data_IF_908641693967
#
_entry.id   IF_908641693967
#
_cell.length_a   1.000
_cell.length_b   1.000
_cell.length_c   1.000
_cell.angle_alpha   90.00
_cell.angle_beta   90.00
_cell.angle_gamma   90.00
#
_symmetry.space_group_name_H-M   'P 1'
#
loop_
_entity.id
_entity.type
_entity.pdbx_description
1 polymer ?
#
# COMPACT_ATOMS: atom_id res chain seq x y z
N UNK A 1 -17.92 31.17 6.32
CA UNK A 1 -17.16 30.04 6.38
C UNK A 1 -15.76 30.12 5.70
N UNK A 2 -14.63 29.81 5.86
CA UNK A 2 -13.69 29.58 4.64
C UNK A 2 -14.25 27.84 3.67
N UNK A 3 -13.95 28.13 2.27
CA UNK A 3 -13.99 26.64 1.86
C UNK A 3 -12.78 26.23 2.11
N UNK A 4 -13.35 24.67 2.55
CA UNK A 4 -12.35 23.66 2.96
C UNK A 4 -11.44 23.15 1.74
N UNK A 5 -10.02 22.93 1.70
CA UNK A 5 -8.96 22.86 0.48
C UNK A 5 -8.79 21.95 0.82
N UNK A 6 -8.49 20.29 -0.17
CA UNK A 6 -8.26 19.18 0.32
C UNK A 6 -6.82 19.30 -0.60
N UNK A 7 -5.87 18.76 -0.90
CA UNK A 7 -4.84 18.05 -1.99
C UNK A 7 -5.26 16.85 -2.02
N UNK A 8 -5.31 16.02 -3.35
CA UNK A 8 -5.00 14.71 -3.88
C UNK A 8 -3.44 14.79 -4.76
N UNK A 9 -2.10 13.87 -3.71
CA UNK A 9 -1.23 13.61 -4.36
C UNK A 9 -1.11 12.85 -5.32
N UNK A 10 -0.98 12.53 -6.66
CA UNK A 10 -0.77 11.40 -7.89
C UNK A 10 0.31 10.69 -6.93
N UNK A 11 0.62 9.48 -7.30
CA UNK A 11 1.80 8.70 -7.60
C UNK A 11 2.51 8.72 -8.40
N UNK A 12 3.61 9.31 -8.13
CA UNK A 12 4.80 8.97 -8.93
C UNK A 12 4.87 8.15 -10.50
N UNK A 13 5.31 8.57 -11.60
CA UNK A 13 4.96 7.90 -13.05
C UNK A 13 6.18 6.57 -13.11
N UNK A 14 6.85 6.95 -11.93
CA UNK A 14 8.15 5.77 -12.39
C UNK A 14 7.43 4.68 -11.23
N UNK A 15 6.54 5.11 -10.39
CA UNK A 15 6.03 3.93 -9.56
C UNK A 15 4.79 3.25 -9.94
N UNK A 16 4.33 3.49 -11.45
CA UNK A 16 2.99 3.35 -11.90
C UNK A 16 3.36 2.59 -13.27
N UNK A 17 4.16 1.82 -13.28
CA UNK A 17 4.50 1.40 -14.65
C UNK A 17 2.99 0.78 -15.73
N UNK A 18 3.02 1.45 -16.77
CA UNK A 18 1.90 0.72 -17.27
C UNK A 18 0.57 0.92 -16.92
N UNK A 19 0.32 2.04 -15.67
CA UNK A 19 -0.84 1.93 -14.69
C UNK A 19 -0.89 3.06 -14.41
N UNK A 20 -0.43 4.48 -14.95
CA UNK A 20 -0.37 5.77 -14.65
C UNK A 20 -1.90 6.50 -14.72
N UNK A 21 -2.37 6.01 -15.73
CA UNK A 21 -3.84 6.28 -15.59
C UNK A 21 -4.73 5.47 -14.80
N UNK A 22 -4.97 4.38 -14.44
CA UNK A 22 -4.97 3.75 -13.51
C UNK A 22 -5.51 4.12 -12.20
N UNK A 23 -4.18 4.65 -11.81
CA UNK A 23 -3.81 5.22 -10.49
C UNK A 23 -4.01 6.50 -10.32
N UNK A 24 -4.20 7.55 -12.11
CA UNK A 24 -4.81 9.08 -11.97
C UNK A 24 -5.93 8.82 -11.78
N UNK A 25 -6.83 7.95 -12.47
CA UNK A 25 -8.55 7.80 -12.41
C UNK A 25 -8.96 7.38 -11.31
N UNK A 26 -8.42 7.09 -9.99
CA UNK A 26 -8.90 6.48 -8.55
C UNK A 26 -8.61 8.03 -8.07
N UNK A 27 -7.27 8.66 -8.04
CA UNK A 27 -7.58 10.00 -7.20
C UNK A 27 -8.37 11.26 -7.62
N UNK A 28 -8.44 10.98 -9.10
CA UNK A 28 -9.58 11.96 -9.67
C UNK A 28 -11.14 11.63 -9.45
N UNK A 29 -11.40 10.55 -9.60
CA UNK A 29 -12.92 10.04 -9.07
C UNK A 29 -13.07 10.35 -7.54
N UNK A 30 -12.25 9.94 -6.25
CA UNK A 30 -12.30 10.69 -5.33
C UNK A 30 -12.38 12.11 -5.19
N UNK A 31 -11.82 13.18 -6.16
CA UNK A 31 -11.86 14.32 -5.60
C UNK A 31 -13.17 14.81 -6.51
N UNK A 32 -13.37 13.92 -7.29
CA UNK A 32 -14.79 14.58 -7.55
C UNK A 32 -15.96 14.42 -7.04
N UNK A 33 -15.67 13.63 -6.34
CA UNK A 33 -16.68 12.82 -5.18
C UNK A 33 -16.74 14.14 -4.00
N UNK A 34 -15.82 14.44 -3.32
CA UNK A 34 -15.35 15.67 -2.32
C UNK A 34 -15.82 16.89 -3.18
N UNK A 35 -15.51 16.74 -4.34
CA UNK A 35 -15.98 18.59 -4.71
C UNK A 35 -17.71 18.52 -4.52
N UNK A 36 -18.07 17.50 -4.73
CA UNK A 36 -19.76 16.93 -4.75
C UNK A 36 -20.09 17.10 -3.70
N UNK A 37 -19.24 17.45 -2.41
CA UNK A 37 -19.73 17.63 -0.98
C UNK A 37 -19.38 18.79 -0.77
N UNK A 38 -19.09 19.60 -1.54
CA UNK A 38 -18.88 21.72 -1.29
C UNK A 38 -17.32 21.11 -0.41
N UNK A 39 -16.12 21.05 -0.83
CA UNK A 39 -14.66 21.20 -0.60
C UNK A 39 -13.66 21.27 -2.13
N UNK A 40 -13.39 22.14 -1.91
CA UNK A 40 -12.32 22.34 -3.20
C UNK A 40 -11.12 21.11 -3.35
N UNK A 41 -10.88 20.63 -4.44
CA UNK A 41 -9.77 19.83 -4.17
C UNK A 41 -8.75 20.13 -5.19
N UNK A 42 -7.41 20.07 -5.05
CA UNK A 42 -6.54 20.70 -5.99
C UNK A 42 -5.37 18.90 -6.52
N UNK A 43 -5.69 18.83 -7.10
CA UNK A 43 -5.05 17.69 -8.07
C UNK A 43 -3.47 17.81 -8.12
N UNK A 44 -2.43 17.41 -7.48
CA UNK A 44 -1.23 18.05 -7.71
C UNK A 44 0.11 16.32 -8.26
N UNK A 45 0.68 17.00 -8.78
CA UNK A 45 2.09 16.05 -9.09
C UNK A 45 2.92 15.76 -7.41
N UNK A 46 3.34 14.68 -6.91
CA UNK A 46 4.20 14.43 -5.78
C UNK A 46 5.69 15.31 -5.66
N UNK A 47 6.24 15.69 -7.24
CA UNK A 47 7.41 16.35 -7.40
C UNK A 47 7.11 17.74 -6.88
N UNK A 48 5.78 18.77 -7.01
CA UNK A 48 5.51 19.93 -6.91
C UNK A 48 5.72 20.59 -5.48
N UNK A 49 5.58 19.33 -4.57
CA UNK A 49 5.94 19.35 -3.58
C UNK A 49 6.52 20.89 -2.59
N UNK A 50 6.48 21.60 -1.98
CA UNK A 50 7.36 22.09 -1.09
C UNK A 50 7.11 22.58 0.08
N UNK A 51 8.72 22.32 1.43
CA UNK A 51 8.30 22.76 2.43
C UNK A 51 7.60 23.79 2.98
N UNK A 52 8.12 25.13 2.03
CA UNK A 52 7.77 26.42 2.27
C UNK A 52 6.39 26.69 1.85
N UNK A 53 5.67 25.74 1.20
CA UNK A 53 4.23 26.07 1.63
C UNK A 53 3.30 26.43 2.45
N UNK A 54 2.00 26.56 2.26
CA UNK A 54 0.98 27.05 3.43
C UNK A 54 0.47 25.71 3.02
N UNK A 55 0.13 24.17 3.61
CA UNK A 55 -0.76 22.90 3.63
C UNK A 55 -1.96 23.09 3.53
N UNK A 56 -2.63 22.45 3.23
CA UNK A 56 -4.51 22.61 3.11
C UNK A 56 -4.79 22.17 3.85
N UNK A 57 -6.13 21.98 4.68
CA UNK A 57 -7.03 21.43 5.42
C UNK A 57 -6.92 19.90 5.41
N UNK A 58 -6.51 19.30 4.67
CA UNK A 58 -6.22 17.89 4.61
C UNK A 58 -5.65 17.25 3.57
N UNK A 59 -5.04 16.15 3.04
CA UNK A 59 -4.06 15.57 2.29
C UNK A 59 -4.99 13.95 1.90
N UNK A 60 -4.88 13.61 1.02
CA UNK A 60 -5.25 12.29 0.17
C UNK A 60 -4.23 12.22 -0.71
N UNK A 61 -2.87 10.81 -0.76
CA UNK A 61 -2.01 10.57 -1.53
C UNK A 61 -1.58 9.28 -1.51
N UNK A 62 -1.36 9.13 -3.00
CA UNK A 62 -1.00 7.96 -3.54
C UNK A 62 0.66 7.82 -3.72
N UNK A 63 1.31 8.86 -3.33
CA UNK A 63 3.08 9.44 -3.55
C UNK A 63 3.64 8.23 -2.42
N UNK A 64 4.82 7.74 -2.86
CA UNK A 64 5.62 6.84 -1.89
C UNK A 64 6.61 6.70 -2.23
N UNK A 65 7.50 8.24 -2.64
CA UNK A 65 9.19 8.37 -2.69
C UNK A 65 9.66 9.18 -1.40
N UNK A 66 10.72 8.88 -0.71
CA UNK A 66 10.93 9.92 0.06
C UNK A 66 11.02 11.08 -0.17
N UNK A 67 11.31 11.83 -1.16
CA UNK A 67 11.59 12.48 -1.38
C UNK A 67 9.63 13.66 -0.68
N UNK A 68 9.18 13.16 -1.21
CA UNK A 68 7.49 13.87 -1.34
C UNK A 68 7.39 13.52 0.67
N UNK A 69 7.16 11.79 0.28
CA UNK A 69 7.26 11.41 1.84
C UNK A 69 8.18 12.62 3.18
N UNK A 70 9.42 12.94 3.18
CA UNK A 70 10.18 14.39 4.21
C UNK A 70 8.88 15.04 4.40
N UNK A 71 8.43 15.45 2.73
CA UNK A 71 7.59 16.75 3.38
C UNK A 71 6.00 16.72 3.71
N UNK A 72 5.77 15.73 3.89
CA UNK A 72 4.11 14.93 3.98
C UNK A 72 4.51 14.57 5.65
N UNK A 73 5.66 14.36 5.62
CA UNK A 73 6.37 13.61 6.70
C UNK A 73 6.04 15.15 8.28
N UNK A 74 6.96 16.41 8.00
CA UNK A 74 7.30 17.63 8.22
C UNK A 74 5.36 18.32 8.61
N UNK A 75 4.92 18.18 7.49
CA UNK A 75 3.86 18.58 7.92
C UNK A 75 2.66 18.15 8.60
N UNK A 76 2.77 16.71 8.60
CA UNK A 76 1.94 15.89 9.95
C UNK A 76 2.25 16.39 11.58
N UNK A 77 3.65 16.51 11.53
CA UNK A 77 3.93 17.00 12.67
C UNK A 77 3.15 18.55 13.35
N UNK A 78 3.17 19.11 12.28
CA UNK A 78 2.59 20.39 12.29
C UNK A 78 0.85 20.14 12.03
N UNK A 79 0.21 18.91 12.62
CA UNK A 79 -1.02 18.69 12.80
C UNK A 79 -1.83 18.43 11.56
N UNK A 80 -1.23 18.49 10.24
CA UNK A 80 -1.84 18.14 8.78
C UNK A 80 -2.15 17.01 9.22
N UNK A 81 -3.49 16.40 8.77
CA UNK A 81 -4.24 15.35 8.24
C UNK A 81 -3.77 14.99 6.78
N UNK A 82 -3.28 13.44 6.87
CA UNK A 82 -3.55 12.89 5.85
C UNK A 82 -3.85 11.58 5.27
N UNK A 83 -4.44 11.16 4.33
CA UNK A 83 -4.51 9.79 4.75
C UNK A 83 -4.28 9.02 2.81
N UNK A 84 -2.99 8.23 3.10
CA UNK A 84 -2.89 7.72 4.30
C UNK A 84 -1.72 8.17 4.63
N UNK A 85 -1.61 7.81 5.73
CA UNK A 85 0.05 9.04 6.22
C UNK A 85 0.97 8.16 5.69
N UNK A 86 1.72 9.50 5.75
CA UNK A 86 2.98 9.01 5.39
C UNK A 86 3.92 7.79 6.34
N UNK A 87 4.04 8.09 7.38
CA UNK A 87 4.38 7.02 8.24
C UNK A 87 3.90 5.34 7.50
N UNK A 88 2.87 5.15 7.56
CA UNK A 88 1.86 4.60 7.19
C UNK A 88 2.30 4.21 5.47
N UNK A 89 2.62 5.01 4.96
CA UNK A 89 3.46 4.59 3.25
C UNK A 89 4.62 3.86 3.69
N UNK A 90 5.54 4.45 4.12
CA UNK A 90 6.24 4.19 4.44
C UNK A 90 6.72 2.63 5.53
N UNK A 91 5.94 2.30 5.68
CA UNK A 91 5.66 0.67 6.29
C UNK A 91 5.17 -0.06 5.47
N UNK A 92 4.58 0.23 3.85
CA UNK A 92 4.81 -0.70 2.89
C UNK A 92 6.09 -1.10 2.63
N UNK A 93 7.04 -0.13 2.97
CA UNK A 93 8.21 -0.78 2.20
C UNK A 93 8.81 -1.86 3.13
N UNK A 94 9.05 -3.17 1.98
CA UNK A 94 8.82 -4.59 2.56
C UNK A 94 9.88 -4.71 3.65
N UNK A 95 11.45 -4.22 3.73
CA UNK A 95 11.91 -4.33 4.99
C UNK A 95 10.92 -3.89 6.24
N UNK A 96 10.91 -2.89 6.11
CA UNK A 96 9.47 -2.47 7.58
C UNK A 96 8.27 -3.09 7.42
N UNK A 97 7.57 -3.60 6.33
CA UNK A 97 6.08 -4.06 6.72
C UNK A 97 6.54 -5.30 7.01
N UNK A 98 7.51 -6.34 6.58
CA UNK A 98 8.35 -7.53 7.29
C UNK A 98 8.28 -7.11 8.89
N UNK A 99 9.05 -6.30 9.69
CA UNK A 99 9.12 -6.01 10.97
C UNK A 99 8.30 -5.38 11.12
N UNK A 100 7.43 -5.00 11.01
CA UNK A 100 5.51 -4.57 11.48
C UNK A 100 4.84 -5.74 11.56
N UNK A 101 4.67 -6.90 10.78
CA UNK A 101 3.90 -8.23 10.75
C UNK A 101 4.51 -8.66 11.61
N UNK A 102 5.47 -9.05 11.79
CA UNK A 102 6.29 -9.53 12.97
C UNK A 102 6.13 -9.54 14.23
N UNK A 103 5.85 -7.95 14.36
CA UNK A 103 5.92 -7.31 15.92
C UNK A 103 4.25 -7.51 16.17
N UNK A 104 3.86 -7.26 15.18
CA UNK A 104 1.72 -7.71 15.40
C UNK A 104 1.31 -8.91 15.14
N UNK A 105 2.19 -10.07 15.00
CA UNK A 105 1.82 -11.11 14.50
C UNK A 105 0.73 -11.44 13.90
N UNK A 106 0.93 -10.60 12.50
CA UNK A 106 -0.27 -10.44 11.24
C UNK A 106 0.88 -11.64 10.77
N UNK A 107 -0.42 -12.90 10.14
CA UNK A 107 0.47 -14.13 9.18
C UNK A 107 0.42 -13.41 7.73
N UNK A 108 1.78 -13.97 7.53
CA UNK A 108 2.88 -13.02 6.36
C UNK A 108 3.33 -14.34 5.67
N UNK A 109 3.76 -14.26 4.46
CA UNK A 109 4.72 -15.14 4.21
C UNK A 109 6.48 -15.09 4.75
N UNK A 110 6.62 -16.19 4.87
CA UNK A 110 7.96 -16.15 5.30
C UNK A 110 8.65 -15.34 4.60
N UNK A 111 9.89 -14.12 5.02
CA UNK A 111 10.75 -13.38 4.12
C UNK A 111 12.46 -13.51 5.34
N UNK A 112 13.21 -13.66 4.69
CA UNK A 112 13.98 -13.56 5.22
C UNK A 112 14.85 -12.09 4.34
N UNK A 113 15.71 -11.19 5.22
CA UNK A 113 15.91 -10.14 4.61
C UNK A 113 17.75 -10.47 4.67
N UNK A 114 18.56 -10.54 3.12
CA UNK A 114 19.79 -10.85 3.42
C UNK A 114 20.84 -9.70 2.68
N UNK A 115 22.17 -9.37 3.04
CA UNK A 115 22.73 -8.78 1.99
C UNK A 115 23.31 -9.23 0.32
N UNK A 116 22.78 -8.43 -0.21
CA UNK A 116 22.84 -9.12 -1.98
C UNK A 116 24.35 -8.92 -2.34
N UNK A 117 25.50 -8.47 -1.66
CA UNK A 117 26.77 -9.30 -1.52
C UNK A 117 27.12 -10.46 -0.71
N UNK A 118 27.25 -11.05 -1.18
CA UNK A 118 27.85 -12.62 -0.67
C UNK A 118 26.83 -13.63 0.86
N UNK A 119 25.69 -13.89 0.40
CA UNK A 119 24.89 -14.98 1.23
C UNK A 119 25.20 -16.33 1.08
N UNK A 120 26.25 -16.69 1.63
CA UNK A 120 27.23 -18.35 1.63
C UNK A 120 26.23 -18.98 1.10
N UNK A 121 24.51 -19.18 1.48
CA UNK A 121 23.52 -20.05 0.90
C UNK A 121 22.21 -19.82 0.56
N UNK A 122 22.09 -20.01 -0.49
CA UNK A 122 20.57 -19.26 -1.46
C UNK A 122 19.87 -20.72 -1.61
N UNK A 123 18.45 -21.00 -0.75
CA UNK A 123 17.95 -21.53 -1.19
C UNK A 123 17.04 -21.37 -2.81
N UNK A 124 16.41 -22.59 -3.47
CA UNK A 124 16.18 -22.40 -5.00
C UNK A 124 14.88 -23.44 -4.87
N UNK A 125 13.78 -23.22 -5.10
CA UNK A 125 13.10 -22.25 -5.68
C UNK A 125 13.03 -20.47 -4.78
N UNK A 126 13.05 -20.09 -5.27
CA UNK A 126 12.88 -18.40 -4.71
C UNK A 126 12.79 -17.06 -5.48
N UNK A 127 11.87 -16.23 -4.41
CA UNK A 127 11.44 -15.52 -4.75
C UNK A 127 12.42 -13.99 -4.31
N UNK A 128 13.47 -13.13 -5.03
CA UNK A 128 14.15 -12.49 -4.85
C UNK A 128 13.74 -10.51 -5.35
N UNK A 129 13.52 -9.98 -4.19
CA UNK A 129 12.73 -8.67 -4.11
C UNK A 129 13.68 -7.70 -3.59
N UNK A 130 13.47 -6.67 -4.28
CA UNK A 130 14.37 -5.32 -4.13
C UNK A 130 13.80 -4.92 -2.19
N UNK A 131 14.19 -4.20 -1.51
CA UNK A 131 14.13 -4.40 0.39
C UNK A 131 12.69 -3.17 0.38
N UNK A 132 12.81 -2.41 -0.78
CA UNK A 132 11.60 -1.22 -0.57
C UNK A 132 10.47 -1.10 -1.10
N UNK A 133 10.31 -0.25 -1.59
CA UNK A 133 9.01 -0.42 -2.63
C UNK A 133 8.71 -1.46 -3.52
N UNK A 134 7.15 -1.18 -3.48
CA UNK A 134 6.77 -2.45 -5.06
C UNK A 134 7.12 -3.06 -6.16
N UNK A 135 7.39 -3.89 -6.67
CA UNK A 135 7.76 -4.26 -8.10
C UNK A 135 7.33 -2.65 -8.91
N UNK A 136 8.24 -2.07 -9.57
CA UNK A 136 8.67 -0.53 -10.57
C UNK A 136 9.05 -0.52 -11.71
N UNK A 137 10.02 -1.95 -12.08
CA UNK A 137 10.84 -2.01 -12.90
C UNK A 137 11.20 -3.59 -12.97
N UNK A 138 12.25 -4.02 -14.32
CA UNK A 138 12.10 -5.65 -14.03
C UNK A 138 13.71 -5.48 -13.37
N UNK A 139 13.55 -7.05 -12.92
CA UNK A 139 14.28 -7.19 -11.53
C UNK A 139 13.76 -6.63 -10.37
N UNK A 140 13.24 -5.80 -10.40
CA UNK A 140 12.71 -5.59 -8.78
C UNK A 140 11.83 -7.10 -8.21
N UNK A 141 11.45 -7.89 -8.70
CA UNK A 141 10.84 -9.17 -8.15
C UNK A 141 11.31 -9.91 -9.41
N UNK A 142 11.66 -11.20 -9.04
CA UNK A 142 12.61 -12.21 -9.57
C UNK A 142 12.53 -13.53 -8.97
N UNK A 143 11.70 -14.28 -9.43
CA UNK A 143 11.50 -15.70 -9.42
C UNK A 143 12.63 -16.12 -9.95
N UNK A 144 13.39 -17.12 -9.51
CA UNK A 144 15.16 -17.92 -8.95
C UNK A 144 14.29 -19.17 -8.78
N UNK A 145 14.70 -19.87 -10.46
CA UNK A 145 14.47 -21.34 -10.21
C UNK A 145 15.40 -22.16 -9.71
N UNK A 146 16.94 -21.48 -9.85
CA UNK A 146 18.25 -22.43 -9.25
C UNK A 146 19.38 -20.89 -8.62
N UNK A 147 20.26 -21.80 -7.71
CA UNK A 147 20.66 -21.13 -7.04
C UNK A 147 21.65 -20.28 -7.74
N UNK A 148 22.14 -20.73 -9.33
CA UNK A 148 22.84 -19.04 -9.98
C UNK A 148 21.85 -18.28 -10.10
N UNK A 149 20.83 -18.01 -10.66
CA UNK A 149 19.86 -17.41 -10.81
C UNK A 149 19.58 -16.07 -9.61
N UNK A 150 19.56 -17.23 -8.59
CA UNK A 150 18.97 -16.30 -7.56
C UNK A 150 20.54 -15.08 -7.25
N UNK A 151 21.50 -15.44 -7.55
CA UNK A 151 23.08 -15.61 -6.87
C UNK A 151 23.07 -14.10 -8.41
N UNK A 152 22.70 -14.47 -9.54
CA UNK A 152 22.19 -13.26 -10.39
C UNK A 152 21.59 -11.99 -10.58
N UNK A 153 20.24 -12.36 -9.62
CA UNK A 153 19.41 -11.73 -8.96
C UNK A 153 19.70 -10.54 -8.24
N UNK A 154 20.58 -11.01 -7.34
CA UNK A 154 21.03 -10.28 -6.01
C UNK A 154 22.06 -9.44 -6.80
N UNK A 155 23.08 -9.88 -7.44
CA UNK A 155 23.96 -9.01 -8.45
C UNK A 155 23.44 -7.67 -8.81
N UNK A 156 22.23 -8.18 -9.67
CA UNK A 156 21.44 -7.20 -9.91
C UNK A 156 20.94 -6.24 -9.35
N UNK A 157 20.45 -6.50 -8.21
CA UNK A 157 20.01 -5.32 -6.88
C UNK A 157 21.40 -4.76 -6.50
N UNK A 158 22.30 -5.49 -6.12
CA UNK A 158 23.45 -4.72 -5.69
C UNK A 158 23.76 -3.71 -6.89
N UNK A 159 24.06 -4.16 -8.23
CA UNK A 159 24.80 -2.90 -9.17
C UNK A 159 23.71 -2.05 -9.33
N UNK A 160 22.66 -2.06 -9.13
CA UNK A 160 21.44 -0.87 -8.41
C UNK A 160 21.69 -0.14 -7.49
N UNK A 161 22.80 -0.60 -6.31
CA UNK A 161 23.11 0.43 -5.49
C UNK A 161 22.14 -0.10 -4.03
N UNK A 162 21.70 -1.61 -4.23
CA UNK A 162 20.41 -2.10 -3.13
C UNK A 162 21.54 -2.96 -2.34
N UNK A 163 21.85 -2.93 -0.85
CA UNK A 163 22.59 -3.09 0.05
C UNK A 163 22.08 -4.88 0.45
N UNK A 164 20.81 -4.83 0.20
CA UNK A 164 19.90 -5.91 0.82
C UNK A 164 19.22 -6.20 0.11
N UNK A 165 18.29 -7.81 -0.23
CA UNK A 165 17.28 -8.12 -0.50
C UNK A 165 16.34 -8.36 0.09
N UNK A 166 15.41 -8.91 0.06
CA UNK A 166 13.99 -9.78 0.59
C UNK A 166 14.22 -10.94 -0.34
N UNK A 167 13.95 -12.04 0.50
CA UNK A 167 14.26 -13.50 -0.02
C UNK A 167 12.68 -14.60 0.33
N UNK A 168 11.72 -15.14 -0.60
CA UNK A 168 10.65 -15.52 0.10
C UNK A 168 10.43 -16.44 -0.72
N UNK A 169 9.78 -17.69 -0.02
CA UNK A 169 9.61 -18.77 -0.52
C UNK A 169 8.55 -18.96 -1.66
N UNK A 170 8.52 -19.41 -2.78
CA UNK A 170 7.11 -19.84 -3.46
C UNK A 170 5.99 -20.23 -2.78
N UNK A 171 4.98 -19.75 -2.52
CA UNK A 171 3.77 -20.82 -2.05
C UNK A 171 2.84 -20.81 -2.90
N UNK A 172 2.37 -22.00 -2.97
CA UNK A 172 1.38 -22.66 -3.68
C UNK A 172 0.12 -22.62 -3.50
N UNK A 173 -1.09 -22.39 -4.59
CA UNK A 173 -2.07 -21.86 -4.18
C UNK A 173 -2.86 -20.44 -5.53
N UNK A 174 -4.19 -20.50 -4.68
CA UNK A 174 -4.78 -19.40 -5.90
C UNK A 174 -4.34 -17.72 -4.70
N UNK A 175 -3.54 -16.81 -6.17
CA UNK A 175 -3.30 -15.44 -5.53
C UNK A 175 -4.79 -15.00 -5.67
N UNK A 176 -5.13 -13.81 -4.38
CA UNK A 176 -6.20 -13.55 -4.12
C UNK A 176 -5.64 -11.94 -4.18
N UNK A 177 -6.43 -11.10 -4.91
CA UNK A 177 -6.15 -9.26 -4.84
C UNK A 177 -7.04 -8.89 -3.52
N UNK A 178 -6.80 -8.03 -3.26
CA UNK A 178 -7.89 -7.71 -2.57
C UNK A 178 -7.71 -5.95 -2.08
N UNK A 179 -8.90 -5.53 -1.94
CA UNK A 179 -8.70 -3.77 -1.28
C UNK A 179 -9.68 -3.31 -0.12
N UNK A 180 -8.97 -2.72 0.60
CA UNK A 180 -9.82 -2.05 1.52
C UNK A 180 -10.01 -0.31 2.14
N UNK A 181 -10.47 -0.10 2.43
CA UNK A 181 -10.93 1.15 2.82
C UNK A 181 -11.10 1.17 4.67
N UNK A 182 -10.80 1.92 5.30
CA UNK A 182 -11.25 2.04 6.67
C UNK A 182 -11.51 1.10 8.18
N UNK A 183 -11.49 0.83 8.70
CA UNK A 183 -12.07 -0.23 9.96
C UNK A 183 -13.14 0.08 10.70
N UNK A 184 -13.66 -0.54 11.20
CA UNK A 184 -15.06 -1.29 12.02
C UNK A 184 -15.91 -1.50 11.37
N UNK A 185 -15.40 -2.00 10.23
CA UNK A 185 -17.09 -3.11 9.60
C UNK A 185 -17.16 -4.36 10.44
N UNK A 186 -18.26 -4.80 9.75
CA UNK A 186 -18.97 -5.86 10.76
C UNK A 186 -17.79 -7.15 10.39
N UNK A 187 -18.04 -7.72 11.54
CA UNK A 187 -17.00 -9.15 12.02
C UNK A 187 -15.72 -8.64 11.70
N UNK A 188 -15.05 -7.41 12.08
CA UNK A 188 -13.68 -7.04 12.54
C UNK A 188 -13.01 -6.80 11.36
N UNK A 189 -13.41 -6.92 10.11
CA UNK A 189 -13.04 -6.71 8.70
C UNK A 189 -12.97 -5.03 8.57
N UNK A 190 -12.30 -4.21 7.57
CA UNK A 190 -12.26 -3.47 6.93
C UNK A 190 -14.17 -2.74 6.85
N UNK A 191 -14.33 -1.66 6.54
CA UNK A 191 -15.94 -0.91 7.01
C UNK A 191 -15.97 -0.91 4.98
N UNK A 192 -15.55 -1.10 4.34
CA UNK A 192 -15.49 -1.65 2.79
C UNK A 192 -14.40 -2.31 2.42
N UNK A 193 -14.67 -3.74 1.59
CA UNK A 193 -13.62 -4.33 1.33
C UNK A 193 -14.07 -4.98 0.04
N UNK A 194 -13.16 -5.43 -1.07
CA UNK A 194 -13.70 -6.24 -2.28
C UNK A 194 -12.08 -7.05 -2.36
N UNK A 195 -12.68 -8.42 -2.75
CA UNK A 195 -11.36 -8.82 -3.57
C UNK A 195 -11.67 -9.67 -4.68
N UNK A 196 -10.43 -10.32 -5.53
CA UNK A 196 -10.81 -11.34 -6.73
C UNK A 196 -9.75 -11.88 -6.92
N UNK A 197 -9.62 -12.78 -7.79
CA UNK A 197 -8.62 -13.82 -8.04
C UNK A 197 -7.96 -12.95 -9.02
N UNK A 198 -6.38 -12.91 -8.98
CA UNK A 198 -6.05 -12.75 -9.86
C UNK A 198 -6.18 -12.98 -11.46
N UNK A 199 -6.24 -12.44 -12.24
CA UNK A 199 -6.67 -12.79 -13.89
C UNK A 199 -5.63 -13.60 -14.58
N UNK A 200 -4.29 -13.69 -14.31
CA UNK A 200 -3.19 -14.28 -14.95
C UNK A 200 -2.66 -15.65 -14.38
N UNK A 201 -3.62 -16.46 -13.66
CA UNK A 201 -3.76 -17.43 -13.18
C UNK A 201 -4.32 -18.68 -13.41
N UNK A 202 -4.51 -19.70 -13.71
CA UNK A 202 -5.54 -20.74 -13.45
C UNK A 202 -5.79 -21.40 -11.65
N UNK A 203 -7.13 -20.62 -11.24
CA UNK A 203 -7.77 -20.77 -10.25
C UNK A 203 -7.51 -22.30 -9.77
N UNK A 204 -7.40 -22.56 -8.84
CA UNK A 204 -7.77 -24.02 -8.25
C UNK A 204 -9.17 -24.20 -7.51
N UNK A 205 -9.29 -23.22 -6.94
CA UNK A 205 -10.68 -23.09 -5.97
C UNK A 205 -10.36 -23.37 -4.81
N UNK A 206 -9.13 -23.08 -4.17
CA UNK A 206 -9.05 -23.64 -3.49
C UNK A 206 -10.06 -23.03 -1.57
N UNK A 207 -10.01 -23.79 -0.79
CA UNK A 207 -11.33 -23.30 -0.29
C UNK A 207 -10.60 -22.06 1.20
N UNK A 208 -11.66 -20.97 1.06
CA UNK A 208 -11.21 -19.74 2.21
C UNK A 208 -12.40 -19.19 2.71
N UNK A 209 -12.88 -18.65 3.85
CA UNK A 209 -13.87 -17.92 4.18
C UNK A 209 -13.16 -16.17 4.03
N UNK A 210 -14.15 -15.77 3.48
CA UNK A 210 -14.09 -14.50 3.01
C UNK A 210 -14.26 -13.24 4.53
N UNK A 211 -14.67 -13.80 5.37
CA UNK A 211 -14.46 -13.17 6.74
C UNK A 211 -12.97 -12.85 7.40
N UNK A 212 -12.34 -14.46 6.79
CA UNK A 212 -11.44 -14.87 8.09
C UNK A 212 -10.00 -13.60 6.97
N UNK A 213 -10.05 -13.34 5.07
CA UNK A 213 -9.42 -12.60 4.93
C UNK A 213 -9.37 -11.31 5.01
N UNK A 214 -10.47 -10.69 5.31
CA UNK A 214 -11.06 -9.61 5.32
C UNK A 214 -10.43 -9.10 7.30
N UNK A 215 -10.82 -10.08 7.68
CA UNK A 215 -9.77 -9.98 9.33
C UNK A 215 -8.48 -9.90 9.38
N UNK A 216 -7.74 -11.07 8.32
CA UNK A 216 -6.68 -10.56 8.11
C UNK A 216 -6.45 -9.55 7.39
N UNK A 217 -6.64 -9.03 6.57
CA UNK A 217 -6.12 -7.75 6.03
C UNK A 217 -6.88 -6.61 6.43
N UNK A 218 -7.25 -6.59 7.64
CA UNK A 218 -7.36 -5.69 8.63
C UNK A 218 -6.25 -5.49 9.56
N UNK A 219 -6.26 -6.67 9.98
CA UNK A 219 -4.98 -6.69 10.81
C UNK A 219 -3.51 -5.83 10.60
N UNK A 220 -3.48 -6.56 9.41
CA UNK A 220 -2.32 -6.35 8.13
C UNK A 220 -1.93 -4.80 8.35
N UNK A 221 -3.62 -4.03 7.44
CA UNK A 221 -3.63 -2.37 7.57
C UNK A 221 -3.23 -2.04 8.93
N UNK A 222 -3.91 -2.18 10.08
CA UNK A 222 -3.46 -1.82 11.36
C UNK A 222 -2.31 -1.62 11.60
N UNK A 223 -1.51 -3.00 11.69
CA UNK A 223 0.28 -3.00 11.70
C UNK A 223 0.76 -1.91 11.08
N UNK A 224 0.35 -1.89 9.68
CA UNK A 224 0.90 -0.87 8.90
C UNK A 224 0.52 0.60 8.83
N UNK A 225 -0.59 1.23 9.91
CA UNK A 225 -1.43 2.26 10.10
C UNK A 225 -2.02 2.60 8.62
N UNK A 226 -2.26 1.52 7.64
CA UNK A 226 -3.05 1.94 6.57
C UNK A 226 -4.41 2.26 6.94
N UNK A 227 -5.10 3.23 5.99
CA UNK A 227 -6.53 3.68 6.13
C UNK A 227 -6.99 3.25 4.64
N UNK A 228 -6.58 3.44 3.49
CA UNK A 228 -6.93 2.89 2.22
C UNK A 228 -6.05 1.99 1.69
N UNK A 229 -6.31 1.16 1.36
CA UNK A 229 -5.26 -0.23 1.21
C UNK A 229 -5.58 -1.39 -0.09
N UNK A 230 -4.79 -1.81 -0.44
CA UNK A 230 -5.02 -3.28 -1.10
C UNK A 230 -3.44 -4.11 -1.14
N UNK A 231 -3.75 -5.33 -1.81
CA UNK A 231 -2.20 -6.33 -1.65
C UNK A 231 -2.81 -7.35 -2.46
N UNK A 232 -2.33 -8.50 -2.15
CA UNK A 232 -2.24 -9.39 -2.51
C UNK A 232 -2.43 -10.65 -1.42
N UNK A 233 -2.83 -12.10 -1.50
CA UNK A 233 -2.67 -13.20 -0.44
C UNK A 233 -3.00 -14.60 -1.20
N UNK A 234 -2.55 -15.57 -0.63
CA UNK A 234 -2.70 -16.80 -1.42
C UNK A 234 -3.69 -17.36 -0.62
N UNK A 235 -4.25 -18.39 -1.15
CA UNK A 235 -5.64 -19.35 -0.49
C UNK A 235 -4.50 -20.59 -0.55
N UNK A 236 -4.40 -21.55 0.26
CA UNK A 236 -3.92 -23.05 0.12
C UNK A 236 -4.09 -23.88 0.20
N UNK A 237 -4.28 -24.95 -0.80
CA UNK A 237 -4.84 -26.62 -0.67
C UNK A 237 -5.37 -27.05 1.04
N UNK A 238 -4.79 -26.61 1.87
CA UNK A 238 -5.04 -26.81 3.56
C UNK A 238 -5.82 -25.47 4.36
N UNK A 239 -6.35 -24.69 3.78
CA UNK A 239 -7.49 -23.94 3.78
C UNK A 239 -6.47 -22.29 4.78
N UNK A 240 -5.05 -22.51 4.25
CA UNK A 240 -4.36 -21.28 5.03
C UNK A 240 -4.68 -19.67 4.25
N UNK A 241 -4.37 -19.05 4.83
CA UNK A 241 -4.30 -17.77 3.77
C UNK A 241 -2.95 -17.00 4.35
N UNK A 242 -2.38 -16.48 3.38
CA UNK A 242 -1.27 -16.37 3.65
C UNK A 242 -1.06 -14.55 2.99
N UNK A 243 -0.29 -13.59 3.81
CA UNK A 243 -0.18 -12.72 3.19
C UNK A 243 1.24 -12.83 1.96
N UNK A 244 0.97 -12.01 0.96
CA UNK A 244 2.57 -11.60 -0.12
C UNK A 244 2.88 -10.33 -0.03
N UNK A 245 1.97 -9.76 0.05
CA UNK A 245 2.22 -7.76 -0.14
C UNK A 245 0.73 -6.92 0.52
N UNK A 246 1.19 -5.72 0.62
CA UNK A 246 -0.10 -4.96 1.30
C UNK A 246 0.60 -3.13 0.76
N UNK A 247 -0.12 -2.63 -0.07
CA UNK A 247 0.30 -1.54 -0.45
C UNK A 247 -0.55 -0.19 -0.21
N UNK A 248 -0.39 1.06 -0.03
CA UNK A 248 -1.01 2.12 0.35
C UNK A 248 -1.60 2.48 -1.34
N UNK A 249 -2.79 2.69 -0.87
CA UNK A 249 -4.08 3.31 -1.81
C UNK A 249 -3.70 2.76 -3.15
N UNK A 250 -4.05 1.65 -3.60
CA UNK A 250 -3.73 0.85 -5.31
C UNK A 250 -4.34 1.45 -6.13
N UNK A 251 -4.80 1.10 -7.20
CA UNK A 251 -5.54 1.98 -8.50
C UNK A 251 -6.97 0.96 -8.27
N UNK A 252 -6.92 0.18 -7.41
CA UNK A 252 -8.78 -0.19 -7.39
C UNK A 252 -9.55 -0.44 -8.59
N UNK A 253 -8.78 -1.09 -9.78
CA UNK A 253 -9.10 -0.89 -10.91
C UNK A 253 -9.91 -1.73 -11.26
N UNK A 254 -10.65 -2.95 -10.48
CA UNK A 254 -11.75 -3.24 -10.82
C UNK A 254 -13.30 -3.15 -10.04
N UNK A 255 -12.49 -2.19 -9.11
CA UNK A 255 -13.85 -1.49 -7.62
C UNK A 255 -13.46 0.05 -8.07
N UNK A 256 -13.36 0.54 -9.08
CA UNK A 256 -12.98 2.22 -8.77
C UNK A 256 -14.39 3.25 -9.00
N UNK A 257 -15.00 2.66 -9.44
CA UNK A 257 -16.16 3.29 -9.37
C UNK A 257 -17.28 3.12 -8.13
N UNK A 258 -16.84 1.94 -7.51
CA UNK A 258 -17.56 1.61 -6.70
C UNK A 258 -16.88 2.28 -5.03
N UNK A 259 -15.17 2.20 -4.97
CA UNK A 259 -14.39 2.33 -3.84
C UNK A 259 -14.32 4.17 -4.14
N UNK A 260 -14.63 5.15 -4.76
CA UNK A 260 -14.51 6.26 -5.10
C UNK A 260 -15.11 7.13 -3.95
N UNK A 261 -16.61 6.94 -4.49
CA UNK A 261 -17.91 7.33 -3.39
C UNK A 261 -17.44 6.96 -2.25
N UNK A 262 -16.98 5.59 -1.73
CA UNK A 262 -16.70 5.29 -0.31
C UNK A 262 -15.31 5.89 0.19
N UNK A 263 -14.24 5.84 -0.62
CA UNK A 263 -12.73 6.95 -0.11
C UNK A 263 -13.36 8.32 -0.06
N UNK A 264 -14.12 9.22 -1.13
CA UNK A 264 -14.34 10.47 -0.41
C UNK A 264 -15.10 10.76 0.86
N UNK A 265 -16.08 9.96 1.07
CA UNK A 265 -17.07 9.42 2.13
C UNK A 265 -16.09 9.25 3.52
N UNK A 266 -15.13 8.72 3.85
CA UNK A 266 -13.92 8.45 4.54
C UNK A 266 -13.24 9.24 4.54
N UNK A 267 -12.61 9.94 4.20
CA UNK A 267 -11.91 10.83 3.75
C UNK A 267 -12.29 12.41 4.53
N UNK A 268 -13.96 12.52 4.49
CA UNK A 268 -14.97 13.77 5.04
C UNK A 268 -15.15 13.57 5.97
N UNK A 269 -15.14 12.24 6.68
CA UNK A 269 -15.08 12.23 8.06
C UNK A 269 -13.64 12.23 8.54
N UNK A 270 -12.76 11.95 8.56
CA UNK A 270 -11.38 11.68 8.72
C UNK A 270 -10.78 13.07 8.96
N UNK A 271 -11.33 13.71 7.96
CA UNK A 271 -10.88 15.61 8.30
C UNK A 271 -11.41 16.15 8.88
N UNK A 272 -12.77 16.21 8.91
CA UNK A 272 -13.54 16.66 9.57
C UNK A 272 -13.39 16.89 11.66
N UNK A 273 -12.74 15.38 11.46
CA UNK A 273 -12.87 15.16 13.61
C UNK A 273 -11.78 16.21 13.96
N UNK A 274 -10.43 16.49 13.59
CA UNK A 274 -9.66 17.35 13.28
C UNK A 274 -9.96 18.95 14.15
N UNK A 275 -11.11 19.25 13.95
CA UNK A 275 -11.41 20.98 14.50
C UNK A 275 -12.19 20.81 15.61
N UNK A 276 -12.75 19.36 15.97
CA UNK A 276 -13.56 19.30 17.38
C UNK A 276 -12.08 19.05 18.40
N UNK A 277 -11.28 18.28 17.83
CA UNK A 277 -10.22 18.51 19.04
C UNK A 277 -9.13 19.82 19.47
N UNK A 278 -9.14 20.87 18.06
CA UNK A 278 -8.91 21.81 18.42
C UNK A 278 -9.47 22.95 18.80
N UNK A 279 -11.23 22.50 19.07
CA UNK A 279 -12.36 23.96 19.71
C UNK A 279 -12.24 23.71 20.90
N UNK A 280 -11.51 22.70 21.69
CA UNK A 280 -11.91 22.44 22.84
C UNK A 280 -10.61 23.04 23.97
N UNK A 281 -9.95 23.22 23.55
CA UNK A 281 -8.40 23.42 23.92
C UNK A 281 -8.49 25.30 24.12
N UNK A 282 -9.60 25.86 24.00
CA UNK A 282 -9.29 27.67 23.86
C UNK A 282 -10.48 28.29 25.19
#
# INVERSE_FOLDING_TARGET
>A
MSERTYWGLFREREHSPGRESDDAEILRLTGKHLESHGVHVELRAPEDLSAAETPPDGIFLMCERMEALRVLLAWQERGVRQVNAPLAVLNTYRERMIAQFREANVPFIESRIVPTEGPAELPAPIWVKRPDVHNTQEGDVVFARTRAEAAGALAGLAARGFERAVLQPPVEGDLIKFYGVGGGGADGGPAWFRWFYHKEQRVAGHPFEVARLARLVRAAATALGLEVYGGDAIASADGRLVLLDVNAWPSFALYRDEAAPVIAAYLGLRFAESRSAAGDAR
#
